data_IF_748091119575
#
_entry.id   IF_748091119575
#
_cell.length_a   1.000
_cell.length_b   1.000
_cell.length_c   1.000
_cell.angle_alpha   90.00
_cell.angle_beta   90.00
_cell.angle_gamma   90.00
#
_symmetry.space_group_name_H-M   'P 1'
#
loop_
_entity.id
_entity.type
_entity.pdbx_description
1 polymer ?
#
# COMPACT_ATOMS: atom_id res chain seq x y z
N UNK A 1 27.53 -16.10 13.28
CA UNK A 1 26.06 -15.81 13.44
C UNK A 1 26.03 -14.18 14.41
N UNK A 2 26.11 -13.43 12.80
CA UNK A 2 25.67 -11.84 12.70
C UNK A 2 24.41 -11.76 12.02
N UNK A 3 23.90 -12.70 11.12
CA UNK A 3 22.61 -12.32 10.28
C UNK A 3 21.09 -11.94 11.59
N UNK A 4 21.17 -12.87 12.58
CA UNK A 4 19.82 -13.12 13.12
C UNK A 4 19.16 -11.61 14.30
N UNK A 5 20.51 -10.79 14.39
CA UNK A 5 19.96 -9.56 15.02
C UNK A 5 19.29 -8.22 14.33
N UNK A 6 20.40 -7.91 12.74
CA UNK A 6 19.65 -7.01 11.78
C UNK A 6 18.33 -7.47 11.68
N UNK A 7 18.25 -8.40 11.23
CA UNK A 7 16.68 -8.97 10.93
C UNK A 7 15.84 -8.40 11.31
N UNK A 8 16.06 -8.67 13.03
CA UNK A 8 15.16 -8.19 14.05
C UNK A 8 14.65 -6.82 13.78
N UNK A 9 15.94 -6.30 14.28
CA UNK A 9 15.68 -4.92 14.30
C UNK A 9 14.85 -3.93 13.53
N UNK A 10 15.26 -4.35 11.76
CA UNK A 10 14.28 -3.72 10.92
C UNK A 10 13.07 -4.25 11.06
N UNK A 11 12.63 -5.49 11.02
CA UNK A 11 10.63 -6.15 11.56
C UNK A 11 10.42 -5.15 12.60
N UNK A 12 10.90 -5.19 13.84
CA UNK A 12 10.67 -4.54 14.69
C UNK A 12 10.37 -2.50 14.49
N UNK A 13 10.97 -1.90 13.98
CA UNK A 13 10.91 -0.61 13.53
C UNK A 13 9.84 -0.80 12.13
N UNK A 14 9.69 -1.63 11.21
CA UNK A 14 8.41 -1.42 10.28
C UNK A 14 7.18 -2.02 11.25
N UNK A 15 7.41 -2.83 12.24
CA UNK A 15 5.50 -3.47 12.84
C UNK A 15 5.66 -2.01 13.94
N UNK A 16 6.62 -1.12 14.25
CA UNK A 16 6.34 0.03 15.40
C UNK A 16 5.56 0.95 13.90
N UNK A 17 6.26 1.69 13.14
CA UNK A 17 5.45 2.26 11.47
C UNK A 17 3.91 2.04 11.36
N UNK A 18 3.99 0.84 11.22
CA UNK A 18 2.37 0.21 11.05
C UNK A 18 1.50 0.64 12.80
N UNK A 19 1.96 0.08 13.64
CA UNK A 19 0.96 0.47 14.79
C UNK A 19 0.49 1.88 14.66
N UNK A 20 1.26 2.92 14.36
CA UNK A 20 0.51 4.04 14.30
C UNK A 20 0.24 4.50 13.16
N UNK A 21 -0.27 3.63 12.41
CA UNK A 21 -1.19 3.97 11.25
C UNK A 21 -2.77 4.01 11.63
N UNK A 22 -3.52 4.95 11.35
CA UNK A 22 -5.09 4.78 11.19
C UNK A 22 -5.55 3.42 10.41
N UNK A 23 -6.58 3.29 10.90
CA UNK A 23 -7.23 1.32 10.72
C UNK A 23 -7.26 1.75 9.19
N UNK A 24 -7.67 2.51 8.24
CA UNK A 24 -8.03 2.85 6.56
C UNK A 24 -6.56 2.49 5.93
N UNK A 25 -5.03 3.20 6.62
CA UNK A 25 -3.82 3.26 6.24
C UNK A 25 -3.37 1.66 6.68
N UNK A 26 -3.62 0.73 7.07
CA UNK A 26 -3.49 -0.16 7.87
C UNK A 26 -4.04 -1.24 6.44
N UNK A 27 -5.17 -1.46 6.46
CA UNK A 27 -6.26 -1.74 5.77
C UNK A 27 -5.59 -1.83 4.26
N UNK A 28 -4.99 -0.71 3.84
CA UNK A 28 -4.58 -0.56 2.28
C UNK A 28 -3.14 -1.41 2.13
N UNK A 29 -2.56 -1.15 3.49
CA UNK A 29 -1.29 -2.56 3.35
C UNK A 29 -1.24 -3.61 3.15
N UNK A 30 -2.13 -3.86 4.44
CA UNK A 30 -2.20 -5.07 4.46
C UNK A 30 -2.97 -5.71 3.20
N UNK A 31 -3.88 -5.50 2.44
CA UNK A 31 -4.48 -5.75 1.06
C UNK A 31 -3.38 -5.98 0.08
N UNK A 32 -2.14 -4.80 -0.11
CA UNK A 32 -1.26 -4.64 -0.88
C UNK A 32 -0.04 -5.94 -0.29
N UNK A 33 0.01 -5.89 0.66
CA UNK A 33 0.85 -7.20 1.38
C UNK A 33 0.12 -8.24 0.66
N UNK A 34 -1.14 -8.82 0.67
CA UNK A 34 -2.08 -9.80 0.15
C UNK A 34 -1.97 -10.02 -1.13
N UNK A 35 -1.94 -9.04 -2.14
CA UNK A 35 -2.04 -9.16 -3.41
C UNK A 35 -0.62 -9.24 -4.20
N UNK A 36 0.64 -8.76 -3.16
CA UNK A 36 2.15 -9.19 -3.81
C UNK A 36 2.14 -10.23 -3.52
N UNK A 37 2.09 -11.00 -2.38
CA UNK A 37 2.47 -12.63 -1.78
C UNK A 37 1.36 -13.69 -1.79
N UNK A 38 0.22 -13.41 -1.75
CA UNK A 38 -0.68 -14.24 -2.46
C UNK A 38 -1.06 -14.22 -4.43
N UNK A 39 -1.03 -12.96 -5.09
CA UNK A 39 -1.49 -12.78 -6.22
C UNK A 39 -0.49 -12.43 -7.10
N UNK A 40 0.74 -12.57 -6.43
CA UNK A 40 2.36 -11.98 -7.25
C UNK A 40 1.97 -10.76 -7.82
N UNK A 41 1.33 -10.14 -7.64
CA UNK A 41 0.87 -8.63 -8.28
C UNK A 41 2.08 -7.76 -7.97
N UNK A 42 3.26 -7.28 -8.62
CA UNK A 42 3.74 -5.81 -8.49
C UNK A 42 3.02 -4.33 -8.81
N UNK A 43 2.09 -4.32 -9.10
CA UNK A 43 1.06 -3.05 -9.26
C UNK A 43 -0.35 -3.29 -8.14
N UNK A 44 -1.05 -2.55 -8.16
CA UNK A 44 -1.85 -2.64 -7.49
C UNK A 44 -2.92 -1.16 -8.18
N UNK A 45 -4.12 -1.82 -8.53
CA UNK A 45 -5.13 -0.35 -9.16
C UNK A 45 -5.67 0.31 -8.04
N UNK A 46 -5.74 1.73 -8.17
CA UNK A 46 -6.67 2.40 -7.45
C UNK A 46 -8.17 1.59 -6.73
N UNK A 47 -8.44 0.97 -8.25
CA UNK A 47 -9.99 0.60 -8.19
C UNK A 47 -10.49 -0.89 -7.28
N UNK A 48 -9.10 -1.32 -7.67
CA UNK A 48 -8.63 -2.65 -6.58
C UNK A 48 -8.31 -2.49 -5.60
N UNK A 49 -7.83 -1.13 -5.19
CA UNK A 49 -7.77 -1.05 -3.59
C UNK A 49 -9.12 -0.71 -3.05
N UNK A 50 -9.83 -0.03 -3.45
CA UNK A 50 -11.50 0.27 -3.44
C UNK A 50 -12.14 -0.97 -3.13
N UNK A 51 -12.16 -1.99 -3.98
CA UNK A 51 -12.84 -3.23 -4.38
C UNK A 51 -12.55 -3.77 -3.23
N UNK A 52 -11.00 -4.07 -2.82
CA UNK A 52 -10.45 -5.36 -1.95
C UNK A 52 -10.79 -4.51 -0.70
N UNK A 53 -10.78 -3.62 -0.39
CA UNK A 53 -10.58 -3.12 0.87
C UNK A 53 -11.88 -2.40 1.39
N UNK A 54 -13.11 -2.00 0.89
CA UNK A 54 -14.39 -2.12 0.97
C UNK A 54 -14.13 -0.42 1.61
N UNK A 55 -13.20 0.34 1.61
CA UNK A 55 -13.03 1.61 1.54
C UNK A 55 -13.61 2.39 1.09
N UNK A 56 -14.76 3.65 1.34
CA UNK A 56 -15.18 4.92 0.75
C UNK A 56 -13.78 5.51 -0.54
N UNK A 57 -13.78 5.74 -1.39
CA UNK A 57 -13.22 6.44 -2.66
C UNK A 57 -12.27 7.48 -1.70
N UNK A 58 -12.84 8.64 -0.81
CA UNK A 58 -12.34 9.60 -0.13
C UNK A 58 -11.74 9.15 0.50
N UNK A 59 -11.67 7.89 1.90
CA UNK A 59 -11.32 7.50 2.71
C UNK A 59 -9.88 6.55 1.87
N UNK A 60 -10.35 5.58 0.81
CA UNK A 60 -8.78 5.28 0.19
C UNK A 60 -7.95 6.32 -0.21
N UNK A 61 -8.23 7.52 -0.91
CA UNK A 61 -7.37 8.52 -1.35
C UNK A 61 -6.72 8.75 -0.09
N UNK A 62 -7.45 9.37 1.01
CA UNK A 62 -6.79 9.58 2.42
C UNK A 62 -5.58 8.65 2.97
N UNK A 63 -6.26 7.71 3.09
CA UNK A 63 -5.07 6.29 3.41
C UNK A 63 -4.15 6.26 2.47
N UNK A 64 -3.90 6.10 1.05
CA UNK A 64 -3.10 6.21 0.19
C UNK A 64 -1.69 8.02 0.31
N UNK A 65 -2.69 8.52 0.45
CA UNK A 65 -1.73 10.01 0.98
C UNK A 65 -1.26 9.87 2.22
N UNK A 66 -1.49 9.78 2.88
CA UNK A 66 -0.93 8.88 4.32
C UNK A 66 0.64 8.02 4.06
N UNK A 67 0.15 7.11 3.62
CA UNK A 67 1.52 6.03 3.17
C UNK A 67 2.46 6.15 2.26
N UNK A 68 2.06 7.31 1.61
CA UNK A 68 2.81 7.87 0.31
C UNK A 68 3.66 8.84 1.14
N UNK A 69 3.23 10.12 1.80
CA UNK A 69 3.61 10.87 3.02
C UNK A 69 4.77 10.22 3.71
N UNK A 70 4.62 9.06 4.42
CA UNK A 70 5.20 8.36 4.98
C UNK A 70 6.41 7.38 4.17
N UNK A 71 6.57 7.23 2.66
CA UNK A 71 7.20 6.90 2.11
C UNK A 71 7.31 5.50 2.18
N UNK A 72 5.91 4.63 2.75
CA UNK A 72 5.82 3.37 2.60
C UNK A 72 5.23 2.78 1.29
N UNK A 73 4.79 3.73 0.55
CA UNK A 73 4.36 3.36 -0.68
C UNK A 73 4.94 4.31 -1.81
N UNK A 74 4.99 3.85 -3.02
CA UNK A 74 4.91 4.46 -4.18
C UNK A 74 3.73 4.60 -4.49
N UNK A 75 3.44 6.27 -5.68
CA UNK A 75 2.40 5.74 -6.16
C UNK A 75 2.60 6.91 -7.90
N UNK A 76 1.99 5.85 -8.62
CA UNK A 76 2.07 6.72 -10.53
C UNK A 76 0.94 6.52 -10.82
N UNK A 77 1.23 7.42 -12.12
CA UNK A 77 -0.09 7.52 -13.10
C UNK A 77 0.37 7.10 -13.97
N UNK A 78 0.09 6.14 -14.69
CA UNK A 78 -0.20 5.46 -16.11
C UNK A 78 -0.73 6.68 -17.38
N UNK A 79 -0.28 7.39 -17.74
CA UNK A 79 -0.49 8.27 -18.72
C UNK A 79 -0.81 7.51 -20.41
N UNK A 80 -0.49 6.00 -20.20
CA UNK A 80 -0.78 5.38 -21.35
C UNK A 80 -2.46 5.23 -21.67
N UNK A 81 -3.07 4.93 -20.23
CA UNK A 81 -4.01 4.66 -20.16
C UNK A 81 -5.38 5.67 -20.57
N UNK A 82 -4.79 6.81 -20.36
CA UNK A 82 -5.70 7.90 -20.54
C UNK A 82 -6.40 8.10 -22.02
N UNK A 83 -5.66 7.46 -22.99
CA UNK A 83 -6.00 7.91 -24.48
C UNK A 83 -7.19 6.70 -24.75
N UNK A 84 -7.59 5.82 -23.95
CA UNK A 84 -8.74 4.97 -24.07
C UNK A 84 -9.67 5.53 -24.17
N UNK A 85 -9.91 6.86 -23.22
CA UNK A 85 -11.23 7.22 -22.72
C UNK A 85 -11.15 8.61 -23.54
N UNK A 86 -10.44 9.52 -24.56
CA UNK A 86 -10.63 10.36 -25.29
C UNK A 86 -10.68 10.46 -26.40
N UNK A 87 -11.53 9.84 -27.18
CA UNK A 87 -11.98 9.54 -28.60
C UNK A 87 -13.18 9.73 -28.70
#
# INVERSE_FOLDING_TARGET
>A
MVGEREYNEENEEITNVIEELPLSARLVVNYLEFEHLINNKSYVAFKEIIDGTGLSVRTARNAINILRKRGLIDVFLDVKERRRYSV
#
